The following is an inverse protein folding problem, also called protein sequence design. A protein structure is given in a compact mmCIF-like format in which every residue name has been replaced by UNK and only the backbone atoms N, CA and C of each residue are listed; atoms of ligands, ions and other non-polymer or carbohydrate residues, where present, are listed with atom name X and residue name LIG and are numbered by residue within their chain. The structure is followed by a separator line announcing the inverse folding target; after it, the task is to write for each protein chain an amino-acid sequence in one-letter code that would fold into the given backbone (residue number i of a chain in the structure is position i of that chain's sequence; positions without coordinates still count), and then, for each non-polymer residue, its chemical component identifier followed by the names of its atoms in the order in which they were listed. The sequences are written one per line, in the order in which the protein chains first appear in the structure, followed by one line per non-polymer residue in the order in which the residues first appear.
data_IF_161328648545
#
_entry.id   IF_161328648545
#
_cell.length_a   1.000
_cell.length_b   1.000
_cell.length_c   1.000
_cell.angle_alpha   90.00
_cell.angle_beta   90.00
_cell.angle_gamma   90.00
#
_symmetry.space_group_name_H-M   'P 1'
#
loop_
_entity.id
_entity.type
_entity.pdbx_description
1 polymer ?
#
# COMPACT_ATOMS: atom_id res chain seq x y z
N UNK A 1 18.48 3.81 71.39
CA UNK A 1 17.26 4.54 71.46
C UNK A 1 16.73 4.21 70.15
N UNK A 2 15.70 3.39 70.89
CA UNK A 2 14.73 3.81 71.64
C UNK A 2 13.20 4.21 70.96
N UNK A 3 12.82 2.96 70.70
CA UNK A 3 11.49 2.42 71.14
C UNK A 3 10.31 3.57 71.37
N UNK A 4 8.85 2.98 71.30
CA UNK A 4 7.18 2.91 71.86
C UNK A 4 6.81 3.63 70.76
N UNK A 5 5.63 3.41 70.04
CA UNK A 5 4.36 2.34 70.37
C UNK A 5 3.36 3.37 70.56
N UNK A 6 1.92 2.81 70.53
CA UNK A 6 0.88 3.24 70.93
C UNK A 6 -0.29 3.74 69.89
N UNK A 7 -1.18 2.45 69.54
CA UNK A 7 -2.17 1.90 69.76
C UNK A 7 -3.54 2.34 69.61
N UNK A 8 -4.50 1.88 69.16
CA UNK A 8 -5.68 1.61 70.09
C UNK A 8 -6.95 2.15 68.80
N UNK A 9 -7.21 1.02 67.74
CA UNK A 9 -8.94 0.25 68.53
C UNK A 9 -10.47 0.90 68.30
N UNK A 10 -11.14 0.91 67.78
CA UNK A 10 -11.69 -0.89 67.60
C UNK A 10 -13.25 0.08 66.34
N UNK A 11 -13.87 -1.09 66.19
CA UNK A 11 -15.22 -1.28 65.95
C UNK A 11 -16.12 -0.57 64.56
N UNK A 12 -16.82 -1.40 63.67
CA UNK A 12 -17.39 -0.93 62.66
C UNK A 12 -17.50 -2.09 61.16
N UNK A 13 -18.42 -3.65 61.48
CA UNK A 13 -19.33 -4.30 60.87
C UNK A 13 -20.15 -3.51 60.22
N UNK A 14 -20.25 -4.10 58.80
CA UNK A 14 -20.95 -4.76 57.74
C UNK A 14 -20.93 -5.37 56.87
N UNK A 15 -21.81 -6.65 56.86
CA UNK A 15 -21.78 -7.90 55.87
C UNK A 15 -23.25 -7.09 55.28
N UNK A 16 -22.65 -7.51 53.54
CA UNK A 16 -23.37 -7.51 52.21
C UNK A 16 -22.53 -8.69 51.77
N UNK A 17 -23.53 -9.50 51.41
CA UNK A 17 -23.20 -10.74 50.50
C UNK A 17 -23.88 -10.01 49.27
N UNK A 18 -23.04 -10.70 48.01
CA UNK A 18 -24.02 -10.76 47.00
C UNK A 18 -23.11 -12.08 46.08
N UNK A 19 -23.79 -13.52 45.77
CA UNK A 19 -23.69 -14.64 45.75
C UNK A 19 -23.51 -14.48 43.86
N UNK A 20 -22.85 -14.82 42.86
CA UNK A 20 -23.25 -15.51 41.61
C UNK A 20 -22.02 -15.38 40.49
N UNK A 21 -20.66 -16.58 40.59
CA UNK A 21 -21.01 -17.06 39.18
C UNK A 21 -20.26 -16.91 38.54
N UNK A 22 -18.96 -16.85 38.00
CA UNK A 22 -18.71 -17.27 36.72
C UNK A 22 -17.11 -17.54 36.35
N UNK A 23 -16.62 -18.51 37.07
CA UNK A 23 -15.57 -18.86 37.16
C UNK A 23 -14.85 -19.75 35.35
N UNK A 24 -14.41 -18.96 34.84
CA UNK A 24 -13.78 -19.38 33.56
C UNK A 24 -12.41 -19.64 33.84
N UNK A 25 -11.84 -21.02 34.07
CA UNK A 25 -10.58 -21.34 34.51
C UNK A 25 -9.89 -21.51 33.60
N UNK A 26 -8.78 -20.52 33.23
CA UNK A 26 -7.31 -20.25 33.00
C UNK A 26 -6.62 -21.03 32.99
N UNK A 27 -6.35 -22.36 32.55
CA UNK A 27 -6.00 -23.80 32.83
C UNK A 27 -4.32 -23.33 32.71
N UNK A 28 -3.57 -23.51 33.70
CA UNK A 28 -2.38 -22.95 33.78
C UNK A 28 -1.10 -24.20 32.89
N UNK A 29 -1.65 -25.13 32.61
CA UNK A 29 -1.14 -26.20 31.57
C UNK A 29 -1.70 -25.19 29.98
N UNK A 30 -1.92 -24.46 30.04
CA UNK A 30 -1.80 -23.30 28.51
C UNK A 30 -0.42 -22.68 28.74
N UNK A 31 0.04 -21.74 29.87
CA UNK A 31 0.65 -20.95 29.50
C UNK A 31 2.13 -21.55 29.78
N UNK A 32 1.94 -23.12 30.28
CA UNK A 32 3.66 -23.75 30.33
C UNK A 32 3.78 -23.94 28.58
N UNK A 33 2.62 -24.83 28.49
CA UNK A 33 2.56 -25.39 27.39
C UNK A 33 2.99 -23.92 26.18
N UNK A 34 2.83 -23.06 26.01
CA UNK A 34 3.12 -21.67 25.18
C UNK A 34 4.23 -22.18 25.49
N UNK A 35 4.74 -21.45 26.33
CA UNK A 35 6.29 -21.51 27.14
C UNK A 35 7.30 -22.44 26.35
N UNK A 36 6.76 -24.12 26.53
CA UNK A 36 8.13 -24.69 26.49
C UNK A 36 7.58 -25.04 24.68
N UNK A 37 6.84 -24.49 23.81
CA UNK A 37 6.90 -24.27 22.43
C UNK A 37 7.17 -22.90 21.98
N UNK A 38 7.00 -21.89 22.52
CA UNK A 38 8.26 -20.89 22.28
C UNK A 38 9.58 -21.17 22.46
N UNK A 39 9.96 -21.76 23.62
CA UNK A 39 11.42 -21.80 24.09
C UNK A 39 11.83 -22.94 22.46
N UNK A 40 11.20 -23.87 22.06
CA UNK A 40 11.58 -25.05 21.19
C UNK A 40 11.22 -24.40 19.95
N UNK A 41 10.53 -23.39 19.36
CA UNK A 41 10.99 -22.62 18.03
C UNK A 41 11.91 -21.51 18.27
N UNK A 42 12.51 -21.11 19.43
CA UNK A 42 13.89 -20.30 19.09
C UNK A 42 14.98 -21.43 19.30
N UNK A 43 14.94 -22.74 19.44
CA UNK A 43 16.11 -23.40 19.28
C UNK A 43 16.59 -23.71 18.04
N UNK A 44 15.04 -24.07 17.02
CA UNK A 44 15.43 -24.71 15.92
C UNK A 44 16.21 -23.27 14.78
N UNK A 45 15.39 -21.81 15.34
CA UNK A 45 16.02 -21.08 14.49
C UNK A 45 17.59 -20.64 15.24
N UNK A 46 17.99 -21.00 16.13
CA UNK A 46 19.50 -20.74 16.73
C UNK A 46 20.70 -21.72 15.55
N UNK A 47 19.77 -22.61 15.67
CA UNK A 47 20.36 -23.97 15.40
C UNK A 47 21.07 -23.43 13.91
N UNK A 48 20.17 -23.68 13.68
CA UNK A 48 20.41 -23.29 11.18
C UNK A 48 21.21 -21.75 11.58
N UNK A 49 20.60 -20.57 12.36
CA UNK A 49 21.97 -19.87 12.74
C UNK A 49 23.52 -20.25 12.78
N UNK A 50 23.23 -20.89 13.39
CA UNK A 50 24.83 -22.00 14.03
C UNK A 50 25.49 -22.68 13.07
N UNK A 51 24.76 -22.84 12.12
CA UNK A 51 25.02 -23.80 11.19
C UNK A 51 25.57 -23.11 10.16
N UNK A 52 25.35 -22.28 9.92
CA UNK A 52 25.59 -20.96 8.93
C UNK A 52 27.32 -20.50 9.44
N UNK A 53 28.61 -20.94 8.21
CA UNK A 53 29.70 -21.04 7.81
C UNK A 53 30.47 -19.49 7.56
N UNK A 54 29.56 -19.25 6.58
CA UNK A 54 29.80 -18.04 5.70
C UNK A 54 31.39 -18.15 4.88
N UNK A 55 31.08 -18.04 3.74
CA UNK A 55 31.88 -18.57 2.05
C UNK A 55 33.47 -17.37 2.99
N UNK A 56 33.42 -16.32 3.21
CA UNK A 56 34.72 -15.73 2.94
C UNK A 56 34.70 -15.28 4.64
N UNK A 57 36.22 -14.75 4.95
CA UNK A 57 35.98 -13.99 6.24
C UNK A 57 35.21 -12.78 6.47
N UNK A 58 34.65 -12.44 5.89
CA UNK A 58 33.79 -11.48 5.94
C UNK A 58 32.22 -11.85 6.23
N UNK A 59 31.75 -12.88 5.32
CA UNK A 59 31.16 -13.79 5.67
C UNK A 59 30.71 -14.38 7.04
N UNK A 60 31.42 -14.80 7.67
CA UNK A 60 32.52 -15.54 8.86
C UNK A 60 32.07 -14.49 9.89
N UNK A 61 32.83 -13.43 9.89
CA UNK A 61 32.64 -12.54 10.69
C UNK A 61 30.78 -11.95 10.94
N UNK A 62 30.42 -11.35 9.50
CA UNK A 62 28.90 -11.50 9.69
C UNK A 62 28.18 -12.45 10.52
N UNK A 63 28.45 -13.36 10.25
CA UNK A 63 27.91 -14.01 10.56
C UNK A 63 28.08 -14.43 12.09
N UNK A 64 29.01 -14.02 13.00
CA UNK A 64 29.20 -14.13 14.47
C UNK A 64 28.60 -13.13 14.77
N UNK A 65 28.22 -11.79 13.78
CA UNK A 65 27.71 -10.16 15.04
C UNK A 65 25.93 -11.24 15.26
N UNK A 66 25.53 -11.46 13.50
CA UNK A 66 24.23 -12.54 13.06
C UNK A 66 24.28 -13.22 14.94
N UNK A 67 24.76 -14.38 14.78
CA UNK A 67 24.28 -15.15 15.96
C UNK A 67 24.37 -13.61 17.26
N UNK A 68 25.32 -13.04 17.77
CA UNK A 68 25.19 -12.46 18.72
C UNK A 68 23.49 -11.46 18.94
N UNK A 69 23.37 -11.08 17.60
CA UNK A 69 22.00 -10.40 17.57
C UNK A 69 20.93 -11.28 17.77
N UNK A 70 20.89 -12.46 17.39
CA UNK A 70 19.63 -13.53 17.28
C UNK A 70 19.70 -13.33 18.88
N UNK A 71 20.89 -14.01 19.98
CA UNK A 71 20.74 -14.32 21.54
C UNK A 71 19.94 -12.65 22.25
N UNK A 72 20.33 -11.99 21.62
CA UNK A 72 19.73 -10.66 22.24
C UNK A 72 18.34 -10.43 22.02
N UNK A 73 18.22 -10.48 20.92
CA UNK A 73 16.43 -10.77 20.44
C UNK A 73 15.81 -11.66 20.78
N UNK A 74 16.51 -12.68 21.32
CA UNK A 74 15.87 -14.40 21.99
C UNK A 74 15.73 -13.92 23.56
N UNK A 75 16.78 -13.04 24.44
CA UNK A 75 16.71 -12.44 25.38
C UNK A 75 15.78 -11.36 25.81
N UNK A 76 15.31 -10.54 25.03
CA UNK A 76 14.24 -9.54 24.54
C UNK A 76 13.29 -10.05 24.53
N UNK A 77 12.66 -10.80 23.57
CA UNK A 77 11.31 -12.02 23.80
C UNK A 77 11.19 -12.59 24.92
N UNK A 78 12.27 -13.17 25.64
CA UNK A 78 11.86 -13.94 26.91
C UNK A 78 11.89 -12.71 27.97
N UNK A 79 11.73 -11.86 27.72
CA UNK A 79 11.63 -10.87 28.76
C UNK A 79 10.21 -9.93 28.63
N UNK A 80 9.99 -9.80 27.41
CA UNK A 80 9.17 -9.13 26.85
C UNK A 80 7.99 -10.09 25.32
N UNK A 81 7.16 -10.68 25.96
CA UNK A 81 6.89 -11.43 24.05
C UNK A 81 5.99 -10.85 23.62
N UNK A 82 5.71 -9.53 24.11
CA UNK A 82 4.65 -8.97 23.14
C UNK A 82 5.82 -7.69 22.38
N UNK A 83 7.04 -7.85 22.16
CA UNK A 83 8.13 -6.65 21.40
C UNK A 83 7.96 -7.14 20.05
N UNK A 84 6.78 -6.09 19.50
CA UNK A 84 6.99 -6.70 17.54
C UNK A 84 8.18 -5.88 17.68
N UNK A 85 8.87 -5.49 17.68
CA UNK A 85 10.10 -4.84 17.32
C UNK A 85 11.35 -6.16 17.23
N UNK A 86 11.26 -6.77 18.30
CA UNK A 86 12.20 -7.60 18.43
C UNK A 86 12.19 -9.18 17.82
N UNK A 87 10.61 -9.70 17.61
CA UNK A 87 10.02 -10.16 16.78
C UNK A 87 11.05 -9.94 15.09
N UNK A 88 10.63 -8.84 14.85
CA UNK A 88 11.23 -8.27 13.56
C UNK A 88 12.23 -8.02 13.18
N UNK A 89 13.32 -8.00 14.27
CA UNK A 89 14.68 -7.42 13.89
C UNK A 89 15.21 -8.89 13.91
N UNK A 90 14.69 -10.10 15.13
CA UNK A 90 15.40 -11.62 14.64
C UNK A 90 14.93 -11.93 13.39
N UNK A 91 13.76 -11.55 12.62
CA UNK A 91 13.32 -12.33 11.15
C UNK A 91 14.62 -11.53 10.76
N UNK A 92 14.91 -10.17 10.85
CA UNK A 92 15.98 -9.56 10.12
C UNK A 92 17.35 -10.83 9.57
N UNK A 93 17.73 -10.84 10.93
CA UNK A 93 18.61 -11.95 11.49
C UNK A 93 18.64 -12.89 10.31
N UNK A 94 17.63 -13.47 10.42
CA UNK A 94 17.64 -14.76 10.47
C UNK A 94 17.55 -14.54 8.22
N UNK A 95 16.83 -13.71 7.57
CA UNK A 95 17.31 -13.16 6.18
C UNK A 95 18.51 -12.94 5.82
N UNK A 96 19.27 -12.23 6.53
CA UNK A 96 20.73 -12.36 6.38
C UNK A 96 21.69 -13.31 6.51
N UNK A 97 20.72 -13.86 7.49
CA UNK A 97 21.59 -15.81 7.57
C UNK A 97 21.72 -15.97 6.50
N UNK A 98 20.49 -16.33 6.18
CA UNK A 98 20.19 -17.16 5.08
C UNK A 98 20.91 -16.24 3.43
N UNK A 99 20.97 -15.11 3.25
CA UNK A 99 21.94 -14.78 2.45
C UNK A 99 23.44 -14.91 2.46
N UNK A 100 24.08 -15.45 3.39
CA UNK A 100 25.34 -15.80 4.08
C UNK A 100 25.72 -17.43 3.91
N UNK A 101 24.75 -17.73 3.39
CA UNK A 101 24.59 -19.40 3.12
C UNK A 101 25.58 -19.29 2.05
N UNK A 102 26.55 -20.30 1.95
CA UNK A 102 26.82 -20.95 0.87
C UNK A 102 26.36 -21.91 0.26
N UNK A 103 26.04 -21.26 -1.64
CA UNK A 103 25.24 -21.38 -2.61
C UNK A 103 25.18 -23.28 -2.89
N UNK A 104 26.82 -23.49 -2.56
CA UNK A 104 26.95 -25.43 -2.31
C UNK A 104 26.77 -26.28 -1.56
N UNK A 105 25.87 -25.49 -0.07
CA UNK A 105 25.96 -26.45 0.58
C UNK A 105 24.00 -26.93 0.70
N UNK A 106 23.83 -28.17 1.20
CA UNK A 106 22.60 -28.70 0.99
C UNK A 106 21.60 -28.07 1.70
N UNK A 107 21.66 -26.83 2.14
CA UNK A 107 20.74 -26.02 2.30
C UNK A 107 20.08 -25.53 3.06
N UNK A 108 20.67 -24.54 4.06
CA UNK A 108 19.55 -24.07 5.54
C UNK A 108 19.18 -22.83 4.75
N UNK A 109 19.31 -22.60 3.63
CA UNK A 109 18.32 -21.07 3.23
C UNK A 109 16.95 -21.05 3.49
N UNK A 110 16.20 -22.17 2.55
CA UNK A 110 15.15 -22.00 2.81
C UNK A 110 14.13 -22.26 4.16
N UNK A 111 15.01 -22.69 4.98
CA UNK A 111 14.65 -23.07 5.89
C UNK A 111 14.91 -22.02 7.29
N UNK A 112 16.13 -21.11 6.75
CA UNK A 112 15.99 -19.69 7.29
C UNK A 112 15.02 -18.75 7.25
N UNK A 113 14.98 -19.12 5.80
CA UNK A 113 14.00 -17.78 5.17
C UNK A 113 12.41 -18.00 6.06
N UNK A 114 11.89 -19.36 6.20
CA UNK A 114 10.65 -20.00 6.63
C UNK A 114 10.95 -19.60 8.36
N UNK A 115 11.78 -19.61 8.91
CA UNK A 115 11.91 -18.98 10.42
C UNK A 115 11.83 -17.58 10.43
N UNK A 116 12.11 -16.72 9.43
CA UNK A 116 11.95 -15.56 8.86
C UNK A 116 10.42 -15.03 8.86
N UNK A 117 9.84 -16.01 8.17
CA UNK A 117 8.25 -15.57 7.89
C UNK A 117 7.97 -15.96 9.18
N UNK A 118 8.15 -16.93 10.16
CA UNK A 118 7.31 -16.99 11.30
C UNK A 118 7.53 -15.58 12.06
N UNK A 119 8.73 -15.28 12.51
CA UNK A 119 8.99 -14.52 13.32
C UNK A 119 8.33 -12.99 12.62
N UNK A 120 7.98 -12.49 11.29
CA UNK A 120 7.43 -11.73 10.73
C UNK A 120 6.01 -12.19 11.27
N UNK A 121 5.46 -13.14 10.93
CA UNK A 121 4.05 -13.10 11.02
C UNK A 121 3.47 -12.90 12.24
N UNK A 122 4.52 -13.10 13.88
CA UNK A 122 4.55 -12.90 15.24
C UNK A 122 4.67 -11.47 14.92
N UNK A 123 5.90 -10.71 14.41
CA UNK A 123 5.80 -9.38 14.99
C UNK A 123 4.41 -8.43 13.71
N UNK A 124 3.76 -8.67 13.19
CA UNK A 124 2.88 -8.44 12.49
C UNK A 124 1.38 -8.73 13.09
N UNK A 125 1.54 -9.69 13.70
CA UNK A 125 0.19 -10.30 14.66
C UNK A 125 0.40 -9.13 16.12
N UNK A 126 1.55 -8.98 16.68
CA UNK A 126 1.72 -7.77 17.49
C UNK A 126 1.42 -6.18 17.40
N UNK A 127 1.55 -6.28 15.72
CA UNK A 127 1.74 -4.67 15.34
C UNK A 127 1.13 -4.71 14.35
N UNK A 128 -0.25 -5.07 13.31
CA UNK A 128 -1.11 -4.91 12.91
C UNK A 128 -0.81 -3.70 11.56
N UNK A 129 0.15 -3.02 12.25
CA UNK A 129 0.53 -1.31 11.54
C UNK A 129 1.98 -1.38 11.01
N UNK A 130 2.76 -2.31 11.23
CA UNK A 130 3.96 -2.29 11.09
C UNK A 130 4.50 -2.62 9.59
N UNK A 131 4.87 -1.52 9.05
CA UNK A 131 4.78 -1.78 7.26
C UNK A 131 6.38 -2.57 6.81
N UNK A 132 7.11 -1.64 7.80
CA UNK A 132 8.62 -2.31 7.22
C UNK A 132 8.47 -4.34 7.60
N UNK A 133 7.47 -4.85 8.69
CA UNK A 133 7.37 -5.92 8.62
C UNK A 133 7.13 -6.75 7.28
N UNK A 134 5.63 -6.28 7.25
CA UNK A 134 4.80 -6.75 5.89
C UNK A 134 5.94 -6.88 4.87
N UNK A 135 6.67 -5.27 4.58
CA UNK A 135 7.67 -5.20 3.46
C UNK A 135 8.38 -6.44 3.02
N UNK A 136 8.94 -6.58 4.72
CA UNK A 136 10.36 -7.36 4.12
C UNK A 136 9.60 -9.04 4.37
N UNK A 137 8.86 -9.16 4.90
CA UNK A 137 8.20 -10.81 4.75
C UNK A 137 7.90 -11.20 3.43
N UNK A 138 7.48 -9.92 2.61
CA UNK A 138 7.22 -10.24 1.25
C UNK A 138 8.64 -10.49 0.52
N UNK A 139 9.15 -10.17 0.61
CA UNK A 139 10.77 -10.06 0.32
C UNK A 139 11.02 -11.48 0.65
N UNK A 140 10.80 -12.23 1.77
CA UNK A 140 11.26 -13.21 2.19
C UNK A 140 10.63 -14.63 1.61
N UNK A 141 9.05 -14.12 1.60
CA UNK A 141 8.40 -15.56 1.07
C UNK A 141 8.84 -15.57 -0.98
N UNK A 142 8.86 -13.80 -1.19
CA UNK A 142 9.32 -13.65 -2.59
C UNK A 142 10.61 -15.00 -2.94
N UNK A 143 11.75 -14.37 -1.68
CA UNK A 143 12.77 -15.67 -2.45
C UNK A 143 12.75 -17.10 -2.22
N UNK A 144 12.01 -17.39 -1.46
CA UNK A 144 11.51 -18.76 -1.01
C UNK A 144 10.80 -19.40 -2.75
N UNK A 145 9.74 -18.21 -2.65
CA UNK A 145 9.57 -18.55 -4.45
C UNK A 145 10.22 -18.66 -5.69
N UNK A 146 11.20 -18.01 -5.40
CA UNK A 146 12.28 -18.14 -6.58
C UNK A 146 12.90 -19.27 -6.47
N UNK A 147 13.32 -20.15 -5.20
CA UNK A 147 13.89 -21.12 -4.56
C UNK A 147 13.00 -22.10 -5.59
N UNK A 148 11.81 -22.16 -5.65
CA UNK A 148 10.92 -23.19 -6.17
C UNK A 148 10.55 -23.06 -7.26
N UNK A 149 11.09 -22.52 -8.27
CA UNK A 149 10.99 -22.24 -9.86
C UNK A 149 9.23 -21.76 -10.10
N UNK A 150 9.07 -23.07 -10.70
CA UNK A 150 8.28 -22.48 -11.69
C UNK A 150 6.89 -23.94 -11.21
N UNK A 151 6.90 -24.18 -9.80
CA UNK A 151 5.88 -25.20 -9.64
C UNK A 151 4.80 -24.68 -8.84
N UNK A 152 3.90 -25.55 -8.08
CA UNK A 152 2.84 -24.68 -7.93
C UNK A 152 3.39 -24.26 -6.31
N UNK A 153 3.73 -24.84 -5.63
CA UNK A 153 4.00 -24.46 -4.41
C UNK A 153 4.75 -23.16 -4.60
N UNK A 154 5.31 -22.75 -5.80
CA UNK A 154 6.20 -21.23 -6.08
C UNK A 154 5.03 -20.52 -6.34
N UNK A 155 3.82 -21.14 -7.22
CA UNK A 155 2.57 -20.30 -7.48
C UNK A 155 1.92 -19.81 -5.93
N UNK A 156 1.44 -20.78 -5.07
CA UNK A 156 1.23 -20.01 -3.44
C UNK A 156 1.96 -18.93 -2.64
N UNK A 157 3.45 -19.11 -2.68
CA UNK A 157 4.26 -18.71 -2.39
C UNK A 157 4.22 -17.05 -3.31
N UNK A 158 4.24 -17.20 -4.24
CA UNK A 158 3.90 -15.67 -4.54
C UNK A 158 2.96 -15.30 -4.55
N UNK A 159 1.64 -15.82 -4.20
CA UNK A 159 0.54 -15.40 -3.85
C UNK A 159 0.43 -14.58 -2.51
N UNK A 160 0.96 -15.62 -1.72
CA UNK A 160 1.39 -15.13 -0.25
C UNK A 160 1.97 -13.32 0.01
N UNK A 161 3.61 -13.57 -1.37
CA UNK A 161 4.44 -12.50 -1.09
C UNK A 161 3.56 -11.40 -1.84
N UNK A 162 2.30 -11.72 -2.34
CA UNK A 162 1.61 -10.41 -3.40
C UNK A 162 0.77 -10.07 -2.22
N UNK A 163 0.33 -10.63 -1.27
CA UNK A 163 -0.44 -10.29 -0.42
C UNK A 163 0.17 -9.34 0.65
N UNK A 164 1.38 -9.76 1.23
CA UNK A 164 1.93 -8.80 2.32
C UNK A 164 2.52 -7.77 1.40
N UNK A 165 2.57 -8.26 0.03
CA UNK A 165 3.42 -6.47 -0.55
C UNK A 165 2.19 -5.86 -0.20
N UNK A 166 0.97 -5.99 -0.84
CA UNK A 166 -0.63 -5.04 -1.07
C UNK A 166 -1.06 -4.90 0.22
N UNK A 167 -0.46 -5.45 1.36
CA UNK A 167 -0.76 -5.42 2.88
C UNK A 167 0.49 -3.74 3.36
N UNK A 168 1.64 -3.97 2.85
CA UNK A 168 2.49 -2.59 3.32
C UNK A 168 1.96 -1.54 1.93
N UNK A 169 1.90 -1.76 0.92
CA UNK A 169 1.67 -0.68 -0.21
C UNK A 169 -0.07 0.21 0.93
N UNK A 170 -0.60 -0.54 1.77
CA UNK A 170 -1.61 -0.21 2.08
C UNK A 170 -1.55 0.22 3.31
N UNK A 171 -0.39 0.48 3.95
CA UNK A 171 0.07 1.25 4.52
C UNK A 171 1.14 2.28 4.35
N UNK A 172 1.29 1.99 3.46
CA UNK A 172 2.34 3.06 2.93
C UNK A 172 2.31 3.04 1.37
N UNK A 173 0.94 3.54 0.87
CA UNK A 173 0.65 3.71 -0.66
C UNK A 173 2.03 4.71 -1.24
N UNK A 174 2.50 5.31 -0.82
CA UNK A 174 3.72 6.57 -1.38
C UNK A 174 5.01 5.84 -1.33
N UNK A 175 5.08 4.62 -1.00
CA UNK A 175 6.28 3.83 -1.19
C UNK A 175 6.66 3.23 -2.61
N UNK A 176 7.55 3.80 -3.26
CA UNK A 176 8.31 3.46 -4.65
C UNK A 176 8.50 2.02 -4.67
N UNK A 177 9.17 1.55 -3.61
CA UNK A 177 10.32 0.33 -3.50
C UNK A 177 8.79 -0.32 -3.47
N UNK A 178 7.91 -0.37 -2.65
CA UNK A 178 6.88 -1.22 -1.71
C UNK A 178 6.01 -1.93 -3.46
N UNK A 179 5.76 -0.23 -4.20
CA UNK A 179 5.00 -0.32 -5.38
C UNK A 179 5.53 -1.58 -6.50
N UNK A 180 6.77 -0.83 -6.59
CA UNK A 180 7.81 -1.51 -7.65
C UNK A 180 7.95 -3.33 -7.40
N UNK A 181 7.75 -3.76 -6.28
CA UNK A 181 8.37 -5.17 -5.25
C UNK A 181 6.89 -6.08 -5.73
N UNK A 182 6.06 -5.07 -5.24
CA UNK A 182 4.80 -5.90 -5.61
C UNK A 182 4.41 -5.89 -7.11
N UNK A 183 4.75 -5.18 -8.15
CA UNK A 183 4.49 -5.58 -9.29
C UNK A 183 5.90 -6.49 -10.00
N UNK A 184 6.68 -6.53 -9.51
CA UNK A 184 7.58 -7.87 -9.70
C UNK A 184 7.04 -8.85 -9.10
N UNK A 185 6.42 -9.05 -8.14
CA UNK A 185 5.93 -10.27 -7.70
C UNK A 185 4.92 -10.71 -8.31
N UNK A 186 3.64 -9.42 -8.80
CA UNK A 186 2.62 -9.99 -9.49
C UNK A 186 3.40 -10.48 -11.43
N UNK A 187 4.75 -9.67 -11.37
CA UNK A 187 4.86 -10.43 -13.08
C UNK A 187 5.58 -12.29 -12.59
N UNK A 188 6.50 -12.05 -11.87
CA UNK A 188 6.24 -13.58 -11.40
C UNK A 188 5.40 -14.67 -11.45
N UNK A 189 4.83 -14.10 -10.64
CA UNK A 189 3.41 -15.24 -10.58
C UNK A 189 2.64 -15.09 -12.09
N UNK A 190 2.25 -13.94 -13.00
CA UNK A 190 2.15 -14.25 -14.18
C UNK A 190 3.09 -15.06 -15.30
N UNK A 191 4.23 -15.04 -14.79
CA UNK A 191 5.14 -15.83 -15.34
C UNK A 191 4.99 -17.13 -15.59
N UNK A 192 4.61 -18.01 -14.16
CA UNK A 192 4.40 -19.15 -13.89
C UNK A 192 3.14 -19.76 -14.17
N UNK A 193 1.84 -18.91 -14.12
CA UNK A 193 0.78 -19.22 -14.11
C UNK A 193 0.60 -19.11 -15.77
N UNK A 194 -0.70 -20.16 -16.01
CA UNK A 194 -1.37 -20.24 -17.54
C UNK A 194 -2.17 -19.01 -17.15
N UNK A 195 -2.63 -18.61 -18.83
CA UNK A 195 -3.18 -17.52 -19.18
C UNK A 195 -4.69 -16.91 -18.42
N UNK A 196 -5.51 -18.50 -18.26
CA UNK A 196 -6.32 -18.51 -17.92
C UNK A 196 -6.53 -17.88 -16.17
N UNK A 197 -5.63 -17.96 -15.62
CA UNK A 197 -5.74 -17.83 -14.43
C UNK A 197 -4.75 -16.66 -14.18
N UNK A 198 -3.92 -16.23 -15.19
CA UNK A 198 -3.37 -14.19 -15.05
C UNK A 198 -4.87 -13.71 -15.01
N UNK A 199 -6.06 -13.73 -15.32
CA UNK A 199 -6.81 -12.60 -15.28
C UNK A 199 -7.69 -12.98 -13.85
N UNK A 200 -7.56 -13.78 -13.42
CA UNK A 200 -8.12 -13.99 -12.04
C UNK A 200 -7.43 -13.86 -11.03
N UNK A 201 -5.97 -13.62 -11.33
CA UNK A 201 -4.84 -13.42 -10.05
C UNK A 201 -4.84 -11.83 -9.82
N UNK A 202 -5.36 -11.49 -10.83
CA UNK A 202 -5.31 -9.96 -11.18
C UNK A 202 -6.24 -9.63 -10.49
N UNK A 203 -7.25 -10.17 -10.95
CA UNK A 203 -9.16 -9.70 -10.28
C UNK A 203 -9.39 -9.66 -9.16
N UNK A 204 -8.09 -11.05 -8.49
CA UNK A 204 -8.10 -11.35 -6.43
C UNK A 204 -7.26 -9.98 -6.16
N UNK A 205 -5.93 -9.92 -6.85
CA UNK A 205 -5.22 -9.21 -6.31
C UNK A 205 -5.86 -7.65 -5.54
N UNK A 206 -6.64 -7.33 -7.36
CA UNK A 206 -7.05 -6.27 -7.47
C UNK A 206 -8.51 -5.88 -6.13
N UNK A 207 -9.30 -6.85 -6.14
CA UNK A 207 -10.22 -7.13 -5.45
C UNK A 207 -9.93 -6.73 -3.51
N UNK A 208 -8.90 -7.57 -3.37
CA UNK A 208 -7.60 -7.63 -2.13
C UNK A 208 -7.74 -6.34 -1.75
N UNK A 209 -6.98 -5.43 -3.15
CA UNK A 209 -6.82 -4.23 -2.37
C UNK A 209 -7.96 -3.30 -2.35
N UNK A 210 -9.54 -3.37 -2.19
CA UNK A 210 -10.47 -3.10 -2.40
C UNK A 210 -11.03 -2.57 -1.50
N UNK A 211 -10.66 -3.73 0.07
CA UNK A 211 -11.04 -3.49 1.08
C UNK A 211 -10.69 -2.74 2.10
N UNK A 212 -9.43 -1.92 1.45
CA UNK A 212 -8.30 -1.73 2.60
C UNK A 212 -8.18 0.38 1.81
N UNK A 213 -8.79 1.13 0.81
CA UNK A 213 -9.27 2.14 0.64
C UNK A 213 -9.40 2.74 2.45
N UNK A 214 -9.10 3.59 2.75
CA UNK A 214 -9.35 4.48 3.94
C UNK A 214 -10.80 4.63 3.90
N UNK A 215 -11.78 5.25 5.02
CA UNK A 215 -12.96 5.12 5.10
C UNK A 215 -13.67 5.97 3.92
N UNK A 216 -12.84 6.98 3.28
CA UNK A 216 -13.69 8.14 2.54
C UNK A 216 -13.05 7.72 1.25
N UNK A 217 -12.36 6.69 0.83
CA UNK A 217 -11.76 6.79 -0.77
C UNK A 217 -12.22 5.23 -1.60
N UNK A 218 -12.76 5.56 -2.54
CA UNK A 218 -13.97 4.42 -3.08
C UNK A 218 -12.63 3.74 -3.66
N UNK A 219 -12.88 2.52 -3.34
CA UNK A 219 -12.25 1.31 -4.40
C UNK A 219 -11.77 1.58 -5.61
N UNK A 220 -12.70 2.47 -6.28
CA UNK A 220 -12.67 2.50 -8.13
C UNK A 220 -11.36 3.63 -8.32
N UNK A 221 -11.35 4.42 -6.95
CA UNK A 221 -10.32 5.59 -7.36
C UNK A 221 -8.99 5.22 -6.88
N UNK A 222 -8.39 3.48 -6.02
CA UNK A 222 -7.44 3.57 -5.89
C UNK A 222 -7.39 2.84 -7.63
N UNK A 223 -7.73 1.76 -7.68
CA UNK A 223 -7.71 1.11 -9.15
C UNK A 223 -7.72 1.77 -10.07
N UNK A 224 -8.23 3.18 -10.44
CA UNK A 224 -8.07 3.76 -11.33
C UNK A 224 -6.58 4.79 -11.17
N UNK A 225 -6.63 5.17 -10.28
CA UNK A 225 -4.86 5.46 -9.89
C UNK A 225 -3.80 4.66 -10.55
N UNK A 226 -3.58 3.27 -9.69
CA UNK A 226 -2.36 2.74 -9.78
C UNK A 226 -2.33 1.99 -11.81
N UNK A 227 -4.08 2.03 -12.52
CA UNK A 227 -4.12 1.88 -13.95
C UNK A 227 -3.58 3.39 -14.58
N UNK A 228 -3.75 4.26 -13.78
CA UNK A 228 -3.12 5.52 -14.33
C UNK A 228 -1.49 5.79 -14.67
N UNK A 229 -0.79 5.18 -13.25
CA UNK A 229 0.50 5.33 -13.29
C UNK A 229 1.27 4.13 -14.35
N UNK A 230 0.69 3.02 -14.73
CA UNK A 230 1.14 2.50 -15.41
C UNK A 230 0.72 2.22 -16.48
N UNK A 231 -0.35 3.09 -17.01
CA UNK A 231 -0.28 4.01 -18.62
C UNK A 231 0.52 5.02 -18.34
N UNK A 232 1.31 5.56 -17.25
CA UNK A 232 2.25 6.73 -17.66
C UNK A 232 3.20 5.91 -18.00
N UNK A 233 3.38 4.99 -17.68
CA UNK A 233 4.78 4.06 -17.58
C UNK A 233 4.82 4.08 -18.87
N UNK A 234 3.87 3.53 -19.69
CA UNK A 234 3.73 2.60 -20.34
C UNK A 234 4.16 3.48 -21.89
N UNK A 235 3.01 4.69 -21.47
CA UNK A 235 3.44 6.03 -22.20
C UNK A 235 4.89 6.74 -22.63
N UNK A 236 5.05 6.61 -21.36
CA UNK A 236 6.98 7.30 -21.34
C UNK A 236 7.71 6.38 -22.16
N UNK A 237 7.79 5.68 -22.01
CA UNK A 237 8.75 3.80 -21.93
C UNK A 237 7.75 2.79 -22.88
N UNK A 238 7.69 2.45 -24.23
CA UNK A 238 6.24 1.76 -24.85
C UNK A 238 7.44 0.31 -24.97
N UNK A 239 8.23 0.65 -25.31
CA UNK A 239 9.72 -0.74 -25.31
C UNK A 239 9.77 -1.65 -24.45
N UNK A 240 9.25 -1.02 -23.65
CA UNK A 240 9.56 -1.87 -22.02
C UNK A 240 8.48 -3.16 -22.03
N UNK A 241 9.11 -4.18 -22.60
CA UNK A 241 7.76 -5.58 -22.34
C UNK A 241 6.70 -5.47 -21.13
N UNK A 242 7.25 -4.81 -19.77
CA UNK A 242 7.36 -5.52 -18.25
C UNK A 242 5.71 -4.06 -18.44
N UNK A 243 5.66 -3.07 -18.86
CA UNK A 243 4.56 -1.87 -18.73
C UNK A 243 3.40 -2.50 -19.79
N UNK A 244 4.05 -3.01 -21.32
CA UNK A 244 2.94 -3.49 -22.16
C UNK A 244 2.19 -4.54 -21.42
N UNK A 245 2.74 -5.36 -20.85
CA UNK A 245 2.25 -6.66 -19.84
C UNK A 245 0.86 -6.09 -19.17
N UNK A 246 1.94 -5.49 -17.88
CA UNK A 246 0.85 -4.61 -16.98
C UNK A 246 -0.37 -3.68 -17.59
N UNK A 247 -0.10 -3.23 -18.56
CA UNK A 247 -0.94 -2.26 -19.03
C UNK A 247 -2.37 -3.15 -19.41
N UNK A 248 -1.97 -4.39 -20.23
CA UNK A 248 -3.02 -5.40 -20.53
C UNK A 248 -3.72 -5.85 -19.17
N UNK A 249 -3.44 -5.52 -18.68
CA UNK A 249 -4.16 -6.34 -17.11
C UNK A 249 -4.85 -5.22 -16.38
N UNK A 250 -4.44 -3.90 -16.50
CA UNK A 250 -4.90 -3.09 -15.67
C UNK A 250 -6.26 -1.91 -16.37
N UNK A 251 -5.65 -1.90 -17.94
CA UNK A 251 -6.23 -1.25 -18.71
C UNK A 251 -8.07 -0.78 -18.69
N UNK A 252 -8.59 -2.20 -17.78
CA UNK A 252 -10.33 -2.05 -17.66
C UNK A 252 -10.44 -1.73 -16.43
N UNK A 253 -9.45 -1.06 -16.04
CA UNK A 253 -10.03 -0.41 -14.58
C UNK A 253 -9.44 1.61 -15.36
N UNK A 254 -9.09 1.73 -16.11
CA UNK A 254 -8.88 2.85 -16.60
C UNK A 254 -10.58 3.47 -16.88
N UNK A 255 -10.75 4.70 -16.45
CA UNK A 255 -12.50 5.13 -16.93
C UNK A 255 -12.07 5.41 -19.00
N UNK A 256 -11.87 4.54 -19.36
CA UNK A 256 -11.51 4.54 -20.92
C UNK A 256 -13.26 5.53 -21.52
N UNK A 257 -12.78 6.38 -22.76
CA UNK A 257 -11.70 6.68 -23.29
C UNK A 257 -10.78 8.03 -22.40
N UNK A 258 -10.98 8.22 -21.02
CA UNK A 258 -10.31 8.87 -19.73
C UNK A 258 -9.04 8.45 -19.55
N UNK A 259 -8.30 8.94 -19.04
CA UNK A 259 -7.33 8.34 -18.11
C UNK A 259 -7.80 8.74 -16.59
N UNK A 260 -8.38 9.45 -16.17
CA UNK A 260 -9.36 9.84 -15.26
C UNK A 260 -10.32 10.36 -15.47
N UNK A 261 -11.19 10.15 -14.51
CA UNK A 261 -12.82 11.18 -14.37
C UNK A 261 -13.15 11.28 -12.95
N UNK A 262 -13.50 12.01 -11.97
CA UNK A 262 -13.59 12.36 -10.95
C UNK A 262 -14.62 13.65 -10.73
N UNK A 263 -14.94 14.17 -9.39
CA UNK A 263 -15.29 15.52 -8.90
C UNK A 263 -14.65 16.28 -8.72
N UNK A 264 -14.78 17.72 -8.99
CA UNK A 264 -14.37 18.70 -8.13
C UNK A 264 -15.55 19.86 -7.97
N UNK A 265 -14.82 20.58 -7.18
CA UNK A 265 -15.95 21.86 -7.07
C UNK A 265 -14.95 23.28 -8.29
N UNK A 266 -15.55 23.84 -8.66
CA UNK A 266 -15.14 24.75 -9.69
C UNK A 266 -16.31 25.94 -9.25
N UNK A 267 -15.60 27.14 -9.82
CA UNK A 267 -16.21 28.49 -10.06
C UNK A 267 -16.84 28.33 -11.34
N UNK A 268 -18.16 29.25 -11.88
CA UNK A 268 -18.90 29.61 -12.64
C UNK A 268 -17.81 30.03 -13.97
N UNK A 269 -17.74 29.56 -15.26
CA UNK A 269 -16.45 29.31 -16.26
C UNK A 269 -16.48 31.04 -16.72
N UNK A 270 -17.22 32.08 -16.33
CA UNK A 270 -16.97 32.88 -16.80
C UNK A 270 -16.68 34.25 -15.64
N UNK A 271 -16.85 33.14 -14.48
CA UNK A 271 -16.57 34.20 -13.09
C UNK A 271 -15.61 33.55 -12.19
N UNK A 272 -14.17 33.69 -12.45
CA UNK A 272 -13.26 32.70 -12.01
C UNK A 272 -13.20 33.50 -10.20
N UNK A 273 -13.83 34.32 -9.94
CA UNK A 273 -13.55 34.95 -8.45
C UNK A 273 -15.45 34.88 -8.11
N UNK A 274 -15.81 34.15 -8.23
CA UNK A 274 -17.49 34.29 -8.06
C UNK A 274 -16.91 34.03 -6.64
N UNK A 275 -18.12 34.33 -5.54
CA UNK A 275 -18.53 34.08 -4.16
C UNK A 275 -18.68 32.16 -3.90
N UNK A 276 -18.17 31.95 -2.95
CA UNK A 276 -18.04 30.61 -2.39
C UNK A 276 -19.63 29.89 -2.68
N UNK A 277 -20.29 29.89 -2.62
CA UNK A 277 -22.69 29.94 -3.05
C UNK A 277 -22.14 29.90 -4.69
N UNK A 278 -21.61 30.06 -5.49
CA UNK A 278 -21.94 29.73 -6.91
C UNK A 278 -20.75 28.82 -7.53
N UNK A 279 -19.81 28.24 -6.00
CA UNK A 279 -19.11 26.94 -6.89
C UNK A 279 -20.05 25.90 -6.87
N UNK A 280 -19.79 24.88 -7.81
CA UNK A 280 -20.56 23.98 -8.28
C UNK A 280 -19.63 23.05 -8.29
N UNK A 281 -20.15 21.35 -7.17
CA UNK A 281 -19.34 20.37 -7.09
C UNK A 281 -19.91 19.48 -8.71
N UNK A 282 -18.76 19.43 -9.63
CA UNK A 282 -19.28 19.22 -11.05
C UNK A 282 -18.06 17.80 -11.72
N UNK A 283 -18.78 17.20 -12.38
CA UNK A 283 -17.70 15.95 -12.79
C UNK A 283 -16.63 16.65 -13.81
N UNK A 284 -15.60 16.19 -13.28
CA UNK A 284 -14.01 16.40 -14.55
C UNK A 284 -13.86 15.10 -15.35
N UNK A 285 -13.39 15.23 -16.52
CA UNK A 285 -12.58 13.93 -17.06
C UNK A 285 -10.98 14.85 -17.17
N UNK A 286 -10.00 14.07 -17.43
CA UNK A 286 -8.58 14.08 -17.77
C UNK A 286 -8.70 13.16 -18.84
N UNK A 287 -8.66 13.61 -19.99
CA UNK A 287 -7.79 12.82 -21.36
C UNK A 287 -6.33 12.79 -21.61
N UNK A 288 -5.76 12.78 -22.95
CA UNK A 288 -4.18 12.86 -23.00
C UNK A 288 -3.95 14.48 -23.49
N UNK A 289 -4.90 15.29 -23.82
CA UNK A 289 -5.14 16.82 -24.32
C UNK A 289 -5.77 17.45 -23.39
N UNK A 290 -6.46 17.28 -22.87
CA UNK A 290 -7.15 18.57 -21.92
C UNK A 290 -7.89 17.66 -20.66
N UNK A 291 -7.71 18.58 -19.32
CA UNK A 291 -9.06 18.60 -18.80
C UNK A 291 -10.19 19.19 -18.74
N UNK A 292 -11.74 19.00 -18.60
CA UNK A 292 -12.75 19.11 -19.30
C UNK A 292 -13.60 19.01 -18.49
N UNK A 293 -14.69 19.88 -17.72
CA UNK A 293 -15.59 19.93 -17.09
C UNK A 293 -16.75 19.29 -17.58
N UNK A 294 -17.52 18.14 -17.20
CA UNK A 294 -18.71 17.23 -18.02
C UNK A 294 -20.14 17.81 -17.68
N UNK A 295 -21.06 18.14 -18.69
CA UNK A 295 -22.26 18.36 -18.84
C UNK A 295 -23.50 17.08 -18.60
N UNK A 296 -24.21 17.40 -17.16
CA UNK A 296 -25.13 16.55 -16.80
C UNK A 296 -26.20 16.15 -17.91
N UNK A 297 -26.41 16.67 -18.88
CA UNK A 297 -27.66 17.27 -19.68
C UNK A 297 -27.16 15.91 -21.45
N UNK A 298 -26.17 15.33 -21.06
CA UNK A 298 -25.94 14.25 -22.56
C UNK A 298 -26.59 12.94 -21.95
N UNK A 299 -26.93 12.55 -20.92
CA UNK A 299 -27.68 11.55 -20.79
C UNK A 299 -29.73 11.37 -21.11
N UNK A 300 -29.79 12.58 -21.46
CA UNK A 300 -31.59 12.27 -21.82
C UNK A 300 -31.79 12.67 -23.28
N UNK A 301 -32.63 11.71 -23.38
CA UNK A 301 -32.75 11.79 -25.17
C UNK A 301 -33.72 13.10 -25.33
N UNK A 302 -33.11 14.56 -26.71
CA UNK A 302 -33.99 15.45 -26.56
C UNK A 302 -35.39 15.24 -26.62
N UNK A 303 -36.11 16.41 -25.75
CA UNK A 303 -37.13 17.24 -26.30
C UNK A 303 -37.03 18.42 -26.66
N UNK A 304 -37.56 18.73 -27.66
CA UNK A 304 -37.25 19.84 -28.15
C UNK A 304 -38.36 20.78 -27.74
N UNK A 305 -37.60 21.82 -26.68
CA UNK A 305 -38.51 22.63 -27.04
C UNK A 305 -37.51 24.20 -26.50
N UNK A 306 -37.34 25.32 -27.47
CA UNK A 306 -36.96 26.45 -27.01
C UNK A 306 -36.97 27.26 -25.68
N UNK A 307 -35.80 28.17 -25.37
CA UNK A 307 -35.59 29.19 -25.32
C UNK A 307 -33.67 29.55 -25.06
N UNK A 308 -33.37 30.88 -25.36
CA UNK A 308 -32.57 31.48 -25.56
C UNK A 308 -31.31 31.13 -24.35
N UNK A 309 -31.33 30.02 -24.18
CA UNK A 309 -29.79 29.80 -22.79
C UNK A 309 -28.54 30.17 -23.39
N UNK A 310 -27.89 30.75 -22.23
CA UNK A 310 -26.74 31.30 -22.95
C UNK A 310 -26.12 30.18 -22.70
N UNK A 311 -25.00 29.90 -24.00
CA UNK A 311 -24.66 28.35 -23.87
C UNK A 311 -23.52 28.41 -22.51
N UNK A 312 -23.89 27.92 -21.33
CA UNK A 312 -23.23 27.18 -20.21
C UNK A 312 -21.48 27.39 -20.70
N UNK A 313 -20.23 28.27 -20.09
CA UNK A 313 -19.41 27.99 -20.21
C UNK A 313 -18.77 27.10 -19.87
N UNK A 314 -18.20 26.17 -19.82
CA UNK A 314 -17.42 25.20 -19.05
C UNK A 314 -15.78 25.36 -18.72
N UNK A 315 -15.02 25.02 -17.97
CA UNK A 315 -13.81 24.76 -17.26
C UNK A 315 -13.37 23.76 -18.22
N UNK A 316 -12.53 24.36 -19.15
CA UNK A 316 -11.23 23.22 -20.21
C UNK A 316 -10.01 24.36 -19.93
N UNK A 317 -9.07 22.94 -19.71
CA UNK A 317 -7.69 23.19 -19.46
C UNK A 317 -7.40 22.18 -20.49
N UNK A 318 -6.24 22.99 -21.66
CA UNK A 318 -5.65 21.85 -22.63
C UNK A 318 -4.15 22.20 -21.74
N UNK A 319 -3.91 20.62 -22.40
CA UNK A 319 -2.91 20.40 -21.09
C UNK A 319 -1.68 21.25 -22.13
N UNK A 320 -1.31 21.89 -23.19
CA UNK A 320 -0.26 22.33 -24.06
C UNK A 320 -0.13 23.51 -23.11
N UNK A 321 -1.41 24.33 -22.64
CA UNK A 321 -1.05 25.61 -22.04
C UNK A 321 -0.74 25.09 -20.44
N UNK A 322 -0.61 24.33 -20.04
CA UNK A 322 -0.46 23.98 -18.22
C UNK A 322 1.45 24.32 -18.17
N UNK A 323 1.06 25.19 -17.74
CA UNK A 323 2.13 26.02 -16.94
C UNK A 323 2.99 25.31 -15.55
N UNK A 324 2.35 25.10 -14.76
CA UNK A 324 2.25 24.27 -13.09
C UNK A 324 1.35 24.08 -12.83
N UNK A 325 1.21 22.91 -12.34
CA UNK A 325 -0.01 22.29 -11.28
C UNK A 325 0.52 22.09 -9.61
N UNK A 326 0.06 22.72 -8.79
CA UNK A 326 0.22 22.33 -7.29
C UNK A 326 -0.82 22.92 -6.30
N UNK A 327 -0.70 22.11 -5.51
CA UNK A 327 -1.39 22.29 -3.90
C UNK A 327 -1.83 24.30 -3.47
N UNK A 328 -3.11 24.40 -3.20
CA UNK A 328 -3.35 25.75 -3.41
C UNK A 328 -4.19 25.80 -1.84
N UNK A 329 -3.60 26.66 -0.45
CA UNK A 329 -4.18 27.21 0.83
C UNK A 329 -4.66 28.36 -0.02
N UNK A 330 -5.30 28.57 -0.50
CA UNK A 330 -5.71 30.52 -0.69
C UNK A 330 -6.73 30.58 0.30
N UNK A 331 -6.84 30.97 1.17
CA UNK A 331 -8.15 31.25 2.28
C UNK A 331 -9.52 32.37 0.99
N UNK A 332 -9.30 32.20 -0.37
CA UNK A 332 -10.30 32.73 -0.43
C UNK A 332 -11.04 31.77 -1.48
N UNK A 333 -10.42 30.55 -1.27
CA UNK A 333 -11.10 29.24 -1.95
C UNK A 333 -12.44 28.91 -1.23
N UNK A 334 -13.34 28.08 -1.50
CA UNK A 334 -14.36 27.13 -0.45
C UNK A 334 -13.39 26.34 0.03
N UNK A 335 -14.31 26.34 1.07
CA UNK A 335 -13.46 24.87 2.41
C UNK A 335 -13.29 23.30 1.51
N UNK A 336 -12.33 23.03 1.65
CA UNK A 336 -11.48 21.79 0.50
C UNK A 336 -10.44 21.77 0.58
N UNK A 337 -9.46 20.86 -0.18
CA UNK A 337 -8.21 20.73 -0.83
C UNK A 337 -8.26 21.33 -1.83
N UNK A 338 -7.24 22.71 -1.68
CA UNK A 338 -7.24 23.53 -3.11
C UNK A 338 -6.22 22.69 -4.18
N UNK A 339 -6.22 23.10 -5.59
CA UNK A 339 -5.87 22.71 -6.74
C UNK A 339 -5.17 24.12 -7.06
N UNK A 340 -4.48 24.70 -7.54
CA UNK A 340 -4.28 25.12 -8.86
C UNK A 340 -3.25 25.08 -10.19
N UNK A 341 -3.77 25.37 -11.01
CA UNK A 341 -3.41 25.18 -12.67
C UNK A 341 -3.31 26.47 -12.78
N UNK A 342 -1.50 26.38 -12.83
CA UNK A 342 -1.34 28.03 -13.63
C UNK A 342 -1.22 27.51 -15.29
N UNK A 343 -2.03 28.51 -16.05
CA UNK A 343 -2.28 28.32 -17.74
C UNK A 343 -1.17 29.42 -18.43
N UNK A 344 -1.34 29.15 -19.59
CA UNK A 344 -0.75 30.56 -20.30
C UNK A 344 -1.84 31.54 -20.41
N UNK A 345 -2.87 31.22 -19.75
CA UNK A 345 -3.86 32.27 -19.99
C UNK A 345 -4.50 32.79 -18.73
N UNK A 346 -3.76 32.20 -17.61
CA UNK A 346 -3.95 32.85 -16.04
C UNK A 346 -4.40 31.10 -15.24
N UNK A 347 -4.38 31.60 -13.64
CA UNK A 347 -4.60 30.19 -13.35
C UNK A 347 -6.08 30.14 -13.07
N UNK A 348 -5.91 28.59 -12.84
CA UNK A 348 -7.72 27.44 -12.87
C UNK A 348 -7.45 27.51 -11.37
N UNK A 349 -8.47 27.39 -10.96
CA UNK A 349 -8.89 27.25 -9.33
C UNK A 349 -9.84 26.00 -9.50
N UNK A 350 -9.56 25.04 -8.52
CA UNK A 350 -10.73 24.28 -8.42
C UNK A 350 -10.24 23.46 -7.18
N UNK A 351 -11.34 22.97 -6.45
CA UNK A 351 -11.28 22.48 -5.00
C UNK A 351 -11.55 20.56 -4.95
N UNK A 352 -11.00 19.59 -4.21
CA UNK A 352 -11.36 18.72 -4.54
C UNK A 352 -11.51 18.32 -3.29
N UNK A 353 -12.91 17.29 -3.01
CA UNK A 353 -13.58 17.26 -1.60
C UNK A 353 -12.31 16.55 -0.41
N UNK A 354 -11.05 15.58 -0.90
CA UNK A 354 -10.37 15.51 0.49
C UNK A 354 -9.23 15.77 -0.14
N UNK A 355 -8.29 15.93 0.58
CA UNK A 355 -6.77 15.90 0.48
C UNK A 355 -6.13 14.55 -0.35
N UNK A 356 -6.62 13.60 -0.31
CA UNK A 356 -6.42 12.21 -1.06
C UNK A 356 -6.78 12.32 -2.50
N UNK A 357 -7.93 12.84 -2.46
CA UNK A 357 -8.76 13.07 -4.54
C UNK A 357 -7.82 14.28 -5.08
N UNK A 358 -7.61 15.47 -4.29
CA UNK A 358 -6.18 16.25 -4.73
C UNK A 358 -5.15 15.13 -4.87
N UNK A 359 -4.60 14.91 -4.61
CA UNK A 359 -3.12 14.37 -4.77
C UNK A 359 -3.42 13.10 -5.91
N UNK A 360 -4.39 12.53 -5.96
CA UNK A 360 -4.75 11.69 -7.22
C UNK A 360 -4.90 13.11 -8.73
N UNK A 361 -5.68 13.90 -8.57
CA UNK A 361 -6.10 15.26 -9.44
C UNK A 361 -3.94 15.48 -9.99
N UNK A 362 -3.62 15.98 -9.24
CA UNK A 362 -2.39 16.94 -9.24
C UNK A 362 -1.33 16.23 -10.02
N UNK A 363 -1.51 14.15 -9.36
CA UNK A 363 -0.32 12.99 -10.28
C UNK A 363 -0.83 13.15 -11.52
N UNK A 364 -2.39 12.63 -11.88
CA UNK A 364 -2.51 12.54 -13.24
C UNK A 364 -2.46 13.42 -14.69
N UNK A 365 -2.19 14.98 -13.53
CA UNK A 365 -2.52 16.01 -14.41
C UNK A 365 -0.81 16.30 -14.88
N UNK A 366 -0.10 15.97 -14.24
CA UNK A 366 1.24 16.03 -14.10
C UNK A 366 1.92 15.34 -14.47
N UNK A 367 1.37 13.59 -14.96
CA UNK A 367 1.84 12.19 -15.58
C UNK A 367 1.58 13.20 -16.76
N UNK A 368 -0.06 13.06 -17.73
CA UNK A 368 -0.38 13.25 -18.74
C UNK A 368 0.29 14.59 -19.42
N UNK A 369 0.58 15.88 -18.63
CA UNK A 369 1.58 16.84 -19.26
C UNK A 369 2.82 16.74 -19.19
N UNK A 370 3.72 15.62 -18.20
CA UNK A 370 5.04 15.23 -18.34
C UNK A 370 5.04 14.34 -19.86
N UNK A 371 4.28 13.30 -19.99
CA UNK A 371 3.74 12.93 -21.04
C UNK A 371 4.14 13.73 -22.65
N UNK A 372 2.70 14.57 -22.52
CA UNK A 372 2.91 15.50 -23.63
C UNK A 372 4.09 16.27 -23.76
N UNK A 373 4.74 16.51 -22.38
CA UNK A 373 6.84 17.60 -23.12
C UNK A 373 7.44 16.89 -23.25
N UNK A 374 7.41 15.19 -22.90
CA UNK A 374 8.31 14.24 -23.98
C UNK A 374 7.64 13.98 -25.62
N UNK A 375 6.36 14.49 -25.89
CA UNK A 375 6.10 14.27 -27.26
C UNK A 375 5.72 12.82 -27.56
N UNK A 376 4.86 12.31 -26.22
CA UNK A 376 4.88 10.65 -25.82
C UNK A 376 3.21 11.03 -26.46
N UNK A 377 2.66 12.02 -26.71
CA UNK A 377 0.83 11.66 -25.99
C UNK A 377 0.29 10.75 -27.22
N UNK A 378 0.69 11.00 -28.73
CA UNK A 378 -0.05 9.86 -29.26
C UNK A 378 -0.01 8.33 -28.60
N UNK A 379 1.21 8.07 -27.64
CA UNK A 379 0.98 6.52 -27.12
C UNK A 379 -0.01 6.81 -26.07
N UNK A 380 0.18 7.68 -25.30
CA UNK A 380 -0.75 7.71 -24.29
C UNK A 380 -3.24 7.81 -24.99
N UNK A 381 -2.56 8.53 -26.10
CA UNK A 381 -4.10 8.06 -26.84
C UNK A 381 -4.14 6.82 -26.87
N UNK A 382 -3.08 6.07 -27.60
CA UNK A 382 -3.61 4.48 -28.08
C UNK A 382 -3.86 4.19 -26.78
N UNK A 383 -3.46 4.44 -25.67
CA UNK A 383 -3.72 3.61 -24.41
C UNK A 383 -5.02 3.89 -23.79
N UNK A 384 -5.54 5.06 -23.91
CA UNK A 384 -6.75 5.34 -23.31
C UNK A 384 -7.86 5.01 -24.41
N UNK A 385 -7.77 5.19 -26.05
CA UNK A 385 -8.73 5.38 -26.56
C UNK A 385 -8.94 3.85 -27.44
N UNK A 386 -8.08 3.10 -27.75
CA UNK A 386 -8.14 2.09 -28.55
C UNK A 386 -7.02 1.45 -29.18
#
# INVERSE_FOLDING_TARGET
MGELLGEAAAAGRSDFAIDGNGAGSATPERSSQDSLQLSSHHDVAMDLINSVTGVDEEGRSRQRILTFAAKRYISAIERNPEDPDAYYNWALVLQESADNVDPNSDSSKDSLLEEACKKYAEATRLCPTLYDAYYNWAIAIADRAKMRGRTKEAEELWQQAIRNYDKAVQLSWNSPQALNNWGLGLQELSAIVPAKDKQTIIKTAIKDTSRSGGADTSPNDLYSQSAIYVAAAHALKPNYSVYRSALRLVRSMLPLPYLKVGYLTAPPADDPIAPHKHWERSQFILNHMELQQVNDSESAPVKANALVEKAKRFIKVDVADIVSVSTCSDLTLPPGAGLCINTTHGPVFLVADTWESLDGWLDAIRLVYTIFARGKTDVLAGIITG
#
